data_IF_230713433468
#
_entry.id   IF_230713433468
#
_cell.length_a   1.000
_cell.length_b   1.000
_cell.length_c   1.000
_cell.angle_alpha   90.00
_cell.angle_beta   90.00
_cell.angle_gamma   90.00
#
_symmetry.space_group_name_H-M   'P 1'
#
loop_
_entity.id
_entity.type
_entity.pdbx_description
1 polymer ?
#
# COMPACT_ATOMS: atom_id res chain seq x y z
N UNK A 1 6.20 2.42 16.57
CA UNK A 1 7.98 2.34 16.18
C UNK A 1 8.23 0.81 15.83
N UNK A 2 8.77 0.40 15.29
CA UNK A 2 9.32 -0.98 15.09
C UNK A 2 10.62 -0.53 15.07
N UNK A 3 11.06 -1.10 16.45
CA UNK A 3 12.76 -1.66 16.59
C UNK A 3 12.96 -2.01 16.16
N UNK A 4 14.16 -1.44 15.26
CA UNK A 4 15.05 -2.18 14.00
C UNK A 4 15.59 -3.11 14.16
N UNK A 5 14.66 -4.77 14.47
CA UNK A 5 15.01 -5.94 14.92
C UNK A 5 15.71 -6.62 13.67
N UNK A 6 17.12 -6.71 13.30
CA UNK A 6 17.85 -7.59 12.62
C UNK A 6 16.62 -8.81 11.86
N UNK A 7 16.80 -8.88 10.64
CA UNK A 7 15.34 -9.80 10.24
C UNK A 7 16.49 -10.90 9.52
N UNK A 8 16.86 -11.89 9.52
CA UNK A 8 17.17 -12.93 8.64
C UNK A 8 16.35 -13.19 7.59
N UNK A 9 15.60 -12.64 7.12
CA UNK A 9 15.07 -12.39 5.84
C UNK A 9 14.79 -11.39 4.55
N UNK A 10 15.39 -10.24 5.67
CA UNK A 10 15.87 -9.26 4.78
C UNK A 10 17.25 -9.29 4.55
N UNK A 11 18.37 -9.66 5.50
CA UNK A 11 19.85 -10.51 4.85
C UNK A 11 19.58 -12.10 3.64
N UNK A 12 19.14 -12.32 3.90
CA UNK A 12 18.70 -13.68 2.93
C UNK A 12 18.36 -12.90 1.35
N UNK A 13 17.72 -11.70 1.76
CA UNK A 13 17.35 -10.90 0.31
C UNK A 13 16.10 -11.43 -0.56
N UNK A 14 15.36 -12.72 0.56
CA UNK A 14 14.39 -12.68 0.29
C UNK A 14 13.15 -11.43 0.17
N UNK A 15 13.18 -10.66 0.94
CA UNK A 15 12.12 -9.09 0.85
C UNK A 15 12.62 -8.13 -0.24
N UNK A 16 14.25 -8.15 -0.60
CA UNK A 16 14.63 -7.47 -1.90
C UNK A 16 14.15 -7.97 -3.39
N UNK A 17 13.88 -9.25 -3.21
CA UNK A 17 13.34 -10.00 -4.49
C UNK A 17 11.45 -9.48 -4.69
N UNK A 18 11.09 -9.39 -3.34
CA UNK A 18 9.51 -9.91 -3.33
C UNK A 18 9.32 -8.19 -3.98
N UNK A 19 10.26 -7.26 -3.56
CA UNK A 19 10.34 -5.75 -3.91
C UNK A 19 10.44 -5.95 -5.41
N UNK A 20 11.16 -6.51 -5.89
CA UNK A 20 12.05 -6.63 -7.49
C UNK A 20 10.71 -6.90 -8.12
N UNK A 21 10.37 -7.86 -8.00
CA UNK A 21 9.03 -8.70 -8.81
C UNK A 21 7.82 -7.83 -8.72
N UNK A 22 7.53 -7.10 -7.67
CA UNK A 22 6.45 -6.13 -7.24
C UNK A 22 6.83 -4.67 -8.23
N UNK A 23 7.85 -4.59 -8.30
CA UNK A 23 8.29 -3.55 -9.54
C UNK A 23 7.66 -3.54 -10.96
N UNK A 24 8.05 -4.77 -11.01
CA UNK A 24 8.83 -5.05 -12.63
C UNK A 24 7.10 -5.58 -12.85
N UNK A 25 6.07 -6.23 -12.13
CA UNK A 25 4.64 -6.62 -12.48
C UNK A 25 3.59 -4.99 -12.40
N UNK A 26 4.34 -3.93 -11.49
CA UNK A 26 3.51 -3.39 -11.28
C UNK A 26 2.22 -3.09 -9.98
N UNK A 27 2.35 -4.70 -9.57
CA UNK A 27 1.25 -4.98 -8.64
C UNK A 27 2.04 -5.80 -6.84
N UNK A 28 1.16 -4.70 -5.94
CA UNK A 28 2.02 -4.63 -4.82
C UNK A 28 1.72 -6.16 -4.55
N UNK A 29 2.79 -6.73 -4.57
CA UNK A 29 2.75 -8.30 -3.59
C UNK A 29 2.99 -8.38 -2.00
N UNK A 30 2.90 -7.22 -1.65
CA UNK A 30 2.93 -7.13 -0.07
C UNK A 30 1.40 -6.85 0.26
N UNK A 31 1.04 -7.05 1.38
CA UNK A 31 -0.14 -7.21 2.55
C UNK A 31 -0.44 -5.45 2.34
N UNK A 32 0.43 -4.97 3.17
CA UNK A 32 0.52 -3.65 3.35
C UNK A 32 0.44 -2.63 2.01
N UNK A 33 1.38 -3.27 0.86
CA UNK A 33 1.12 -2.57 -0.10
C UNK A 33 -0.46 -2.38 -1.27
N UNK A 34 -1.41 -3.80 -0.81
CA UNK A 34 -2.42 -3.79 -1.35
C UNK A 34 -3.54 -2.83 -0.06
N UNK A 35 -2.92 -2.79 0.98
CA UNK A 35 -3.77 -2.20 1.84
C UNK A 35 -3.60 -0.69 1.22
N UNK A 36 -2.61 0.09 0.71
CA UNK A 36 -2.46 1.31 0.72
C UNK A 36 -3.34 1.79 -0.48
N UNK A 37 -2.80 0.89 -1.57
CA UNK A 37 -3.83 1.00 -2.42
C UNK A 37 -5.07 0.86 -2.22
N UNK A 38 -5.51 0.24 -1.45
CA UNK A 38 -7.35 -0.15 -1.51
C UNK A 38 -7.61 1.13 -0.41
N UNK A 39 -6.99 1.36 0.36
CA UNK A 39 -7.11 2.28 1.07
C UNK A 39 -7.10 4.24 0.62
N UNK A 40 -6.32 4.51 -0.88
CA UNK A 40 -6.33 5.75 -1.22
C UNK A 40 -7.40 5.64 -2.36
N UNK A 41 -8.14 4.67 -2.74
CA UNK A 41 -9.43 4.32 -3.12
C UNK A 41 -10.68 4.36 -2.30
N UNK A 42 -10.71 3.57 -1.20
CA UNK A 42 -11.91 4.54 -0.43
C UNK A 42 -11.86 5.93 0.15
N UNK A 43 -10.50 6.39 0.33
CA UNK A 43 -10.18 8.05 0.90
C UNK A 43 -10.73 8.95 -0.54
N UNK A 44 -10.49 8.17 -1.49
CA UNK A 44 -11.04 9.14 -2.43
C UNK A 44 -12.34 8.94 -2.75
N UNK A 45 -13.18 8.06 -2.98
CA UNK A 45 -14.95 8.13 -3.21
C UNK A 45 -15.62 8.61 -1.84
N UNK A 46 -15.20 8.44 -0.88
CA UNK A 46 -15.49 8.95 0.41
C UNK A 46 -15.88 10.31 0.45
N UNK A 47 -14.42 10.88 0.16
CA UNK A 47 -14.15 12.65 -0.52
C UNK A 47 -14.83 12.91 -1.60
N UNK A 48 -14.89 11.85 -2.40
CA UNK A 48 -15.73 12.95 -3.81
C UNK A 48 -17.12 12.63 -3.75
N UNK A 49 -17.65 11.71 -2.49
CA UNK A 49 -19.53 11.26 -2.58
C UNK A 49 -19.30 12.48 -1.24
N UNK A 50 -18.68 12.85 -0.43
CA UNK A 50 -18.84 13.89 0.85
C UNK A 50 -18.93 15.50 -0.10
N UNK A 51 -17.81 15.76 -1.44
CA UNK A 51 -17.98 16.61 -1.84
C UNK A 51 -18.80 16.69 -2.89
N UNK A 52 -20.04 15.80 -3.40
CA UNK A 52 -21.08 15.73 -4.18
C UNK A 52 -22.58 15.90 -3.30
N UNK A 53 -22.04 15.49 -2.03
CA UNK A 53 -22.95 16.38 -1.07
C UNK A 53 -23.25 17.52 -0.47
N UNK A 54 -21.93 17.69 -0.80
CA UNK A 54 -21.55 19.66 -0.26
C UNK A 54 -22.25 20.47 -1.40
N UNK A 55 -22.23 19.89 -3.08
CA UNK A 55 -22.38 20.49 -4.13
C UNK A 55 -23.90 20.61 -4.18
N UNK A 56 -25.21 19.54 -3.57
CA UNK A 56 -25.92 19.88 -3.90
C UNK A 56 -26.73 20.52 -2.89
N UNK A 57 -26.17 20.91 -1.73
CA UNK A 57 -27.05 21.89 -0.71
C UNK A 57 -26.56 23.09 -1.04
#
# INVERSE_FOLDING_TARGET
>A
MNRGGFSWKRLIGISALKAKISRKIGIPLTQSGRQRKLGALIIKYVRAFFLEEKRKK
#
